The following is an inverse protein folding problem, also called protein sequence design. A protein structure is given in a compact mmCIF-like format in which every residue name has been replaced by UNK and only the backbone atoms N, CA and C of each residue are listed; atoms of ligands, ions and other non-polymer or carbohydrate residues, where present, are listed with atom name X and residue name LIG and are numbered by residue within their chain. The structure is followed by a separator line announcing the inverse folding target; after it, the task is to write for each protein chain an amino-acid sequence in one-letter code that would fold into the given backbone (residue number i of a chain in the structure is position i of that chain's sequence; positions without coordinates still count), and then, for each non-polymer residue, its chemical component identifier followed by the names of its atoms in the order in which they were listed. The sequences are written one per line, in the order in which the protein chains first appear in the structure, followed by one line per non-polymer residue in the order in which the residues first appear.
data_IF_564412174970
#
_entry.id   IF_564412174970
#
_cell.length_a   1.000
_cell.length_b   1.000
_cell.length_c   1.000
_cell.angle_alpha   90.00
_cell.angle_beta   90.00
_cell.angle_gamma   90.00
#
_symmetry.space_group_name_H-M   'P 1'
#
loop_
_entity.id
_entity.type
_entity.pdbx_description
1 polymer ?
#
# COMPACT_ATOMS: atom_id res chain seq x y z
N UNK A 1 34.58 -7.61 -22.54
CA UNK A 1 33.46 -6.86 -22.81
C UNK A 1 31.98 -6.35 -22.25
N UNK A 2 31.69 -5.54 -21.53
CA UNK A 2 30.28 -5.39 -20.77
C UNK A 2 29.28 -5.62 -21.96
N UNK A 3 28.19 -6.23 -21.80
CA UNK A 3 26.91 -6.13 -22.73
C UNK A 3 26.21 -5.25 -21.75
N UNK A 4 26.26 -4.16 -22.68
CA UNK A 4 24.68 -3.28 -22.69
C UNK A 4 24.46 -3.93 -23.15
N UNK A 5 22.82 -4.27 -22.44
CA UNK A 5 21.21 -4.83 -22.65
C UNK A 5 20.59 -3.00 -23.31
N UNK A 6 20.26 -3.36 -24.36
CA UNK A 6 19.80 -2.60 -25.16
C UNK A 6 18.21 -2.50 -24.59
N UNK A 7 17.69 -1.48 -24.13
CA UNK A 7 16.38 -1.25 -23.71
C UNK A 7 15.35 -0.91 -24.38
N UNK A 8 14.26 -1.81 -24.28
CA UNK A 8 12.80 -2.31 -25.60
C UNK A 8 12.49 -0.77 -25.92
N UNK A 9 12.54 -0.57 -27.12
CA UNK A 9 11.38 0.73 -27.76
C UNK A 9 10.31 1.29 -26.80
N UNK A 10 9.69 0.68 -26.43
CA UNK A 10 8.50 0.82 -25.04
C UNK A 10 8.77 1.44 -24.23
N UNK A 11 10.61 1.46 -23.47
CA UNK A 11 10.73 1.83 -22.63
C UNK A 11 11.06 3.61 -22.85
N UNK A 12 11.43 4.42 -23.92
CA UNK A 12 11.81 5.44 -24.39
C UNK A 12 11.23 6.69 -23.85
N UNK A 13 10.20 6.97 -22.46
CA UNK A 13 9.55 7.92 -22.83
C UNK A 13 9.37 7.92 -20.65
N UNK A 14 10.75 7.69 -20.06
CA UNK A 14 10.54 7.88 -18.88
C UNK A 14 11.05 9.37 -18.47
N UNK A 15 9.48 9.55 -18.28
CA UNK A 15 9.41 11.01 -17.79
C UNK A 15 10.23 11.86 -16.63
N UNK A 16 11.23 12.36 -16.44
CA UNK A 16 12.35 12.76 -16.01
C UNK A 16 11.98 13.38 -14.32
N UNK A 17 10.39 13.19 -14.20
CA UNK A 17 10.00 14.40 -13.32
C UNK A 17 8.81 13.71 -12.26
N UNK A 18 8.98 13.39 -10.72
CA UNK A 18 8.41 12.97 -9.90
C UNK A 18 7.27 13.74 -9.65
N UNK A 19 5.90 12.25 -9.96
CA UNK A 19 4.55 12.70 -10.27
C UNK A 19 4.03 13.57 -8.73
N UNK A 20 4.90 13.95 -7.79
CA UNK A 20 4.13 14.59 -6.58
C UNK A 20 4.47 16.26 -6.47
N UNK A 21 6.07 16.77 -8.02
CA UNK A 21 6.60 18.02 -7.35
C UNK A 21 5.84 19.15 -7.90
N UNK A 22 4.89 19.05 -8.48
CA UNK A 22 4.25 19.66 -9.23
C UNK A 22 3.16 19.81 -8.28
N UNK A 23 2.56 19.34 -7.50
CA UNK A 23 1.43 19.11 -6.42
C UNK A 23 2.30 20.05 -5.19
N UNK A 24 3.49 19.48 -4.75
CA UNK A 24 4.17 19.82 -3.61
C UNK A 24 4.61 21.99 -4.50
N UNK A 25 4.76 21.91 -5.29
CA UNK A 25 4.61 23.53 -5.97
C UNK A 25 3.56 24.26 -5.58
N UNK A 26 2.74 23.91 -6.15
CA UNK A 26 1.17 24.25 -5.94
C UNK A 26 0.50 24.52 -4.48
N UNK A 27 0.71 23.43 -3.37
CA UNK A 27 0.81 23.82 -2.41
C UNK A 27 1.36 24.89 -1.05
N UNK A 28 2.57 24.44 -1.87
CA UNK A 28 3.54 25.60 -1.26
C UNK A 28 3.49 27.37 -2.03
N UNK A 29 2.77 27.14 -3.14
CA UNK A 29 2.69 28.32 -4.03
C UNK A 29 3.66 29.02 -4.14
N UNK A 30 4.67 28.17 -4.98
CA UNK A 30 5.74 28.69 -5.49
C UNK A 30 5.82 28.31 -7.16
N UNK A 31 6.57 29.24 -8.08
CA UNK A 31 7.08 28.50 -9.11
C UNK A 31 7.58 27.77 -9.51
N UNK A 32 9.22 28.42 -8.54
CA UNK A 32 9.99 27.50 -8.78
C UNK A 32 10.24 26.11 -8.55
N UNK A 33 11.46 25.44 -8.80
CA UNK A 33 11.85 24.38 -8.17
C UNK A 33 11.85 24.51 -6.69
N UNK A 34 11.48 23.37 -5.98
CA UNK A 34 11.83 23.05 -4.39
C UNK A 34 12.91 22.68 -3.72
N UNK A 35 13.20 23.01 -2.76
CA UNK A 35 14.44 22.83 -2.22
C UNK A 35 14.01 21.32 -1.16
N UNK A 36 14.97 20.87 -0.14
CA UNK A 36 14.71 20.07 0.61
C UNK A 36 14.31 20.88 1.95
N UNK A 37 15.06 22.06 1.81
CA UNK A 37 15.15 23.11 3.07
C UNK A 37 13.66 23.65 3.10
N UNK A 38 13.38 24.28 1.61
CA UNK A 38 12.04 24.66 1.75
C UNK A 38 10.89 23.62 2.24
N UNK A 39 11.17 22.33 1.85
CA UNK A 39 9.97 21.56 2.35
C UNK A 39 10.13 21.18 3.74
N UNK A 40 10.79 21.38 4.53
CA UNK A 40 11.29 21.25 6.35
C UNK A 40 11.10 22.33 6.22
N UNK A 41 10.38 23.36 6.34
CA UNK A 41 10.36 25.07 6.89
C UNK A 41 9.27 24.88 6.48
N UNK A 42 8.51 24.66 5.63
CA UNK A 42 6.80 23.91 5.17
C UNK A 42 6.33 23.24 6.20
N UNK A 43 6.69 22.02 6.10
CA UNK A 43 6.36 20.88 7.47
C UNK A 43 6.23 21.51 8.89
N UNK A 44 7.92 22.01 9.20
CA UNK A 44 7.56 22.60 10.51
C UNK A 44 6.17 23.61 10.71
N UNK A 45 5.92 24.85 9.58
CA UNK A 45 5.16 25.47 10.27
C UNK A 45 3.58 24.74 10.04
N UNK A 46 3.60 23.74 9.05
CA UNK A 46 2.27 23.12 8.94
C UNK A 46 2.12 21.47 10.55
N UNK A 47 3.30 21.51 11.36
CA UNK A 47 3.15 20.51 12.29
C UNK A 47 2.65 21.75 13.43
N UNK A 48 3.57 22.93 13.45
CA UNK A 48 2.54 23.72 14.62
C UNK A 48 1.04 24.12 14.21
N UNK A 49 0.57 24.44 12.88
CA UNK A 49 -1.04 24.86 13.02
C UNK A 49 -1.62 23.51 13.16
N UNK A 50 -0.93 22.22 12.30
CA UNK A 50 -2.22 21.06 12.68
C UNK A 50 -2.20 20.83 14.32
N UNK A 51 -0.96 20.62 15.43
CA UNK A 51 -1.00 20.37 16.52
C UNK A 51 -1.44 21.32 17.70
N UNK A 52 -1.73 22.97 16.74
CA UNK A 52 -2.66 24.12 17.82
C UNK A 52 -4.23 23.65 17.63
N UNK A 53 -4.10 23.26 15.90
CA UNK A 53 -5.80 22.83 15.28
C UNK A 53 -6.31 21.53 16.43
N UNK A 54 -5.64 20.84 16.29
CA UNK A 54 -6.36 19.82 17.03
C UNK A 54 -6.38 19.77 18.10
N UNK A 55 -5.73 20.67 18.81
CA UNK A 55 -5.81 20.80 20.66
C UNK A 55 -7.17 21.37 20.93
N UNK A 56 -7.08 22.91 19.79
CA UNK A 56 -8.36 23.56 19.95
C UNK A 56 -9.44 22.94 19.62
N UNK A 57 -9.76 22.16 18.97
CA UNK A 57 -10.71 21.69 18.47
C UNK A 57 -11.29 20.20 18.53
N UNK A 58 -10.09 19.33 19.07
CA UNK A 58 -10.27 18.15 19.22
C UNK A 58 -10.29 17.75 20.72
N UNK A 59 -11.29 16.96 21.03
CA UNK A 59 -11.26 16.29 22.53
C UNK A 59 -10.25 15.62 23.10
N UNK A 60 -9.21 14.60 22.29
CA UNK A 60 -8.60 14.17 22.53
C UNK A 60 -7.59 14.46 22.40
N UNK A 61 -7.07 15.86 21.64
CA UNK A 61 -5.49 16.32 21.32
C UNK A 61 -5.25 17.57 22.59
N UNK A 62 -6.72 17.73 22.66
CA UNK A 62 -7.33 18.76 24.36
C UNK A 62 -6.27 18.45 25.73
N UNK A 63 -6.82 16.95 25.63
CA UNK A 63 -6.24 16.16 26.60
C UNK A 63 -4.98 15.57 26.90
N UNK A 64 -4.89 15.18 25.17
CA UNK A 64 -3.23 14.15 25.07
C UNK A 64 -2.17 14.98 24.80
N UNK A 65 -2.71 16.99 24.53
CA UNK A 65 -1.53 17.86 24.57
C UNK A 65 -1.68 19.17 25.64
N UNK A 66 -2.29 18.72 26.72
CA UNK A 66 -2.28 19.41 28.70
C UNK A 66 -1.06 19.78 28.04
N UNK A 67 -1.06 21.26 28.75
CA UNK A 67 0.22 21.36 29.38
C UNK A 67 1.32 21.84 28.04
N UNK A 68 1.09 21.71 26.77
CA UNK A 68 2.33 21.26 25.98
C UNK A 68 2.58 23.15 25.59
N UNK A 69 3.01 23.81 25.21
CA UNK A 69 3.31 24.70 24.37
C UNK A 69 4.39 24.58 22.87
N UNK A 70 3.28 24.74 21.63
CA UNK A 70 4.02 24.54 20.13
C UNK A 70 4.69 25.56 19.71
N UNK A 71 4.48 26.57 20.71
CA UNK A 71 5.49 27.93 19.63
C UNK A 71 7.15 27.37 19.94
N UNK A 72 7.15 26.34 21.19
CA UNK A 72 8.57 25.81 21.56
C UNK A 72 9.43 24.76 20.06
N UNK A 73 8.33 24.52 19.16
CA UNK A 73 8.95 23.20 18.15
C UNK A 73 9.23 24.22 17.04
N UNK A 74 10.68 24.33 17.56
CA UNK A 74 11.60 25.01 16.78
C UNK A 74 12.24 24.06 15.93
N UNK A 75 12.52 22.72 15.47
CA UNK A 75 12.80 21.99 14.83
C UNK A 75 12.17 20.43 14.92
N UNK A 76 12.32 19.77 13.73
CA UNK A 76 12.01 18.49 14.02
C UNK A 76 12.29 17.49 15.26
N UNK A 77 13.42 17.57 16.21
CA UNK A 77 14.10 17.25 17.26
C UNK A 77 12.39 17.77 18.36
N UNK A 78 12.39 18.69 18.52
CA UNK A 78 11.35 19.41 19.38
C UNK A 78 9.94 19.04 19.17
N UNK A 79 10.07 18.43 17.77
CA UNK A 79 8.45 17.65 17.63
C UNK A 79 8.52 16.62 17.65
N UNK A 80 9.58 15.86 17.74
CA UNK A 80 9.96 14.54 18.34
C UNK A 80 9.51 13.91 19.86
N UNK A 81 9.53 15.02 20.65
CA UNK A 81 9.33 15.22 21.75
C UNK A 81 7.70 14.83 22.40
N UNK A 82 7.25 15.06 21.40
CA UNK A 82 5.95 15.19 21.42
C UNK A 82 5.09 13.79 21.50
N UNK A 83 3.63 13.11 22.35
CA UNK A 83 3.64 12.04 22.67
C UNK A 83 2.89 11.66 21.60
N UNK A 84 3.18 10.08 21.21
CA UNK A 84 2.76 9.31 19.95
C UNK A 84 0.92 9.21 20.13
N UNK A 85 0.29 9.13 19.07
CA UNK A 85 -0.85 8.15 19.16
C UNK A 85 -1.02 6.95 18.72
N UNK A 86 -1.93 6.01 18.53
CA UNK A 86 -2.10 4.37 18.02
C UNK A 86 -3.54 4.12 17.72
N UNK A 87 -2.78 3.09 17.09
CA UNK A 87 -4.59 2.61 16.72
C UNK A 87 -5.24 2.21 17.81
N UNK A 88 -4.79 2.03 19.12
CA UNK A 88 -5.70 1.44 20.20
C UNK A 88 -6.29 3.05 21.06
N UNK A 89 -5.38 3.89 20.89
CA UNK A 89 -6.06 5.68 21.20
C UNK A 89 -7.70 5.74 20.33
N UNK A 90 -7.37 5.68 19.20
CA UNK A 90 -7.90 5.62 17.91
C UNK A 90 -9.95 4.78 18.39
N UNK A 91 -9.23 3.15 18.45
CA UNK A 91 -10.37 2.71 19.16
C UNK A 91 -11.42 2.23 20.18
N UNK A 92 -10.24 3.05 21.17
CA UNK A 92 -11.32 3.66 22.76
C UNK A 92 -12.04 4.66 22.18
N UNK A 93 -11.73 5.70 21.24
CA UNK A 93 -12.82 6.49 21.52
C UNK A 93 -12.53 7.51 20.14
N UNK A 94 -13.24 6.57 19.16
CA UNK A 94 -12.96 7.60 17.73
C UNK A 94 -13.93 8.83 17.43
N UNK A 95 -14.58 9.03 17.80
CA UNK A 95 -15.54 10.48 17.96
C UNK A 95 -14.68 11.31 18.79
N UNK A 96 -13.63 11.17 19.97
CA UNK A 96 -13.14 12.08 20.18
C UNK A 96 -11.69 12.78 19.37
N UNK A 97 -11.15 12.00 18.57
CA UNK A 97 -9.92 12.09 17.44
C UNK A 97 -10.62 13.77 16.15
N UNK A 98 -12.23 13.46 16.20
CA UNK A 98 -12.81 14.51 15.84
C UNK A 98 -12.15 15.82 15.67
N UNK A 99 -11.77 16.79 15.02
CA UNK A 99 -11.58 18.22 15.59
C UNK A 99 -12.72 19.04 14.27
N UNK A 100 -13.81 18.52 13.84
CA UNK A 100 -14.77 19.39 13.19
C UNK A 100 -16.38 18.54 13.80
N UNK A 101 -17.31 19.35 12.81
CA UNK A 101 -18.57 18.39 13.23
C UNK A 101 -18.96 17.18 12.56
N UNK A 102 -19.75 16.04 13.26
CA UNK A 102 -19.66 15.08 12.77
C UNK A 102 -20.80 15.55 11.51
N UNK A 103 -21.18 16.44 11.33
CA UNK A 103 -22.36 17.06 10.16
C UNK A 103 -21.30 17.24 8.86
N UNK A 104 -20.00 17.69 9.37
CA UNK A 104 -19.26 17.99 8.16
C UNK A 104 -18.04 16.62 7.80
N UNK A 105 -18.77 15.54 8.11
CA UNK A 105 -17.78 14.36 7.76
C UNK A 105 -19.05 13.58 6.60
N UNK A 106 -17.59 13.45 5.11
CA UNK A 106 -18.82 12.69 4.40
C UNK A 106 -18.42 11.49 4.18
N UNK A 107 -17.26 10.56 5.12
CA UNK A 107 -17.20 9.27 4.56
C UNK A 107 -16.54 8.97 6.70
N UNK A 108 -16.93 8.16 6.51
CA UNK A 108 -16.23 6.91 7.69
C UNK A 108 -16.13 5.60 6.89
N UNK A 109 -14.62 5.37 7.55
CA UNK A 109 -13.72 4.13 7.24
C UNK A 109 -13.72 3.31 8.63
N UNK A 110 -14.32 1.99 8.38
CA UNK A 110 -15.14 0.65 9.74
C UNK A 110 -13.55 -0.15 9.49
N UNK A 111 -12.42 -0.08 10.32
CA UNK A 111 -11.56 -0.96 10.00
C UNK A 111 -11.90 -2.10 10.94
N UNK A 112 -11.89 -3.40 10.78
CA UNK A 112 -12.93 -4.73 11.53
C UNK A 112 -11.31 -5.39 12.10
N UNK A 113 -11.55 -5.81 13.70
CA UNK A 113 -10.67 -6.61 14.23
C UNK A 113 -10.69 -7.78 13.44
N UNK A 114 -9.61 -8.75 13.71
CA UNK A 114 -10.15 -10.37 13.39
C UNK A 114 -10.28 -11.11 14.14
N UNK A 115 -10.58 -10.43 15.50
CA UNK A 115 -10.81 -11.14 16.46
C UNK A 115 -11.15 -10.69 18.02
N UNK A 116 -12.55 -11.23 18.79
CA UNK A 116 -13.13 -10.77 19.78
C UNK A 116 -13.10 -9.02 19.89
N UNK A 117 -14.25 -9.14 20.78
CA UNK A 117 -15.49 -8.17 21.37
C UNK A 117 -14.67 -6.66 21.26
N UNK A 118 -13.68 -5.97 20.70
CA UNK A 118 -13.12 -4.67 20.56
C UNK A 118 -14.15 -3.86 19.95
N UNK A 119 -13.42 -2.50 20.06
CA UNK A 119 -14.33 -1.73 19.31
C UNK A 119 -13.29 -1.41 17.64
N UNK A 120 -14.15 -1.41 16.71
CA UNK A 120 -13.23 -0.94 15.60
C UNK A 120 -12.68 0.21 15.64
N UNK A 121 -11.48 0.40 14.73
CA UNK A 121 -11.29 1.79 14.11
C UNK A 121 -11.63 2.24 13.42
N UNK A 122 -12.45 3.70 13.88
CA UNK A 122 -12.94 3.89 12.59
C UNK A 122 -12.43 5.43 12.15
N UNK A 123 -11.67 5.38 10.53
CA UNK A 123 -11.33 7.14 10.19
C UNK A 123 -12.51 8.03 9.91
N UNK A 124 -12.27 8.92 9.83
CA UNK A 124 -13.57 10.05 9.05
C UNK A 124 -12.84 10.89 8.25
N UNK A 125 -13.21 11.01 7.32
CA UNK A 125 -13.10 12.06 6.14
C UNK A 125 -14.10 13.16 5.85
N UNK A 126 -13.69 14.22 5.56
CA UNK A 126 -14.48 15.35 5.33
C UNK A 126 -14.57 15.45 3.44
N UNK A 127 -15.15 16.09 3.20
CA UNK A 127 -15.07 16.11 1.52
C UNK A 127 -13.78 16.72 0.89
N UNK A 128 -13.30 17.83 1.59
CA UNK A 128 -12.42 18.18 1.34
C UNK A 128 -10.83 17.06 1.14
N UNK A 129 -11.08 16.58 1.99
CA UNK A 129 -10.11 15.51 2.57
C UNK A 129 -10.40 13.91 1.02
N UNK A 130 -11.28 14.03 0.62
CA UNK A 130 -11.52 12.78 -0.30
C UNK A 130 -11.03 13.72 -1.70
N UNK A 131 -11.22 14.91 -1.72
CA UNK A 131 -10.94 15.67 -2.76
C UNK A 131 -9.77 15.92 -2.71
N UNK A 132 -8.42 15.75 -1.91
CA UNK A 132 -7.50 15.51 -1.83
C UNK A 132 -6.99 14.64 -2.65
N UNK A 133 -7.93 13.36 -2.10
CA UNK A 133 -7.14 11.88 -2.26
C UNK A 133 -7.36 11.69 -3.51
N UNK A 134 -8.35 12.16 -4.50
CA UNK A 134 -8.39 12.44 -5.41
C UNK A 134 -7.43 13.62 -6.09
N UNK A 135 -7.06 14.21 -5.80
CA UNK A 135 -5.43 14.80 -6.32
C UNK A 135 -4.30 14.10 -6.40
N UNK A 136 -4.31 14.02 -5.21
CA UNK A 136 -3.48 12.58 -4.91
C UNK A 136 -3.35 11.39 -6.22
N UNK A 137 -4.23 10.73 -6.26
CA UNK A 137 -4.20 10.09 -7.28
C UNK A 137 -3.93 10.39 -8.67
N UNK A 138 -4.56 11.71 -8.90
CA UNK A 138 -4.30 12.37 -10.32
C UNK A 138 -3.13 12.54 -11.23
N UNK A 139 -2.51 13.28 -9.72
CA UNK A 139 -0.87 13.45 -9.36
C UNK A 139 -0.12 12.00 -9.69
N UNK A 140 -0.42 11.12 -8.92
CA UNK A 140 0.75 10.17 -8.85
C UNK A 140 0.70 8.91 -9.81
N UNK A 141 -0.42 9.14 -10.56
CA UNK A 141 -0.69 8.49 -11.73
C UNK A 141 -0.19 8.79 -12.86
N UNK A 142 0.52 10.33 -12.88
CA UNK A 142 0.84 10.64 -14.42
C UNK A 142 2.21 10.40 -15.31
N UNK A 143 2.92 9.68 -14.06
CA UNK A 143 3.95 8.73 -14.85
C UNK A 143 3.96 7.09 -15.05
N UNK A 144 2.44 6.86 -14.93
CA UNK A 144 2.43 5.51 -15.23
C UNK A 144 1.12 5.44 -16.24
N UNK A 145 0.38 6.65 -16.37
CA UNK A 145 -0.86 6.67 -17.85
C UNK A 145 -0.72 7.89 -18.23
N UNK A 146 -1.16 7.63 -19.90
CA UNK A 146 -1.06 9.09 -20.45
C UNK A 146 -2.80 9.15 -20.66
N UNK A 147 -3.24 10.53 -21.71
CA UNK A 147 -4.18 10.91 -21.77
C UNK A 147 -5.26 9.55 -22.63
N UNK A 148 -6.22 9.27 -22.76
CA UNK A 148 -6.78 8.25 -23.73
C UNK A 148 -6.60 6.74 -22.88
N UNK A 149 -5.59 6.29 -22.44
CA UNK A 149 -5.05 5.22 -22.03
C UNK A 149 -6.50 4.42 -20.60
N UNK A 150 -6.36 3.25 -20.92
CA UNK A 150 -7.59 2.56 -20.33
C UNK A 150 -6.54 1.78 -19.24
N UNK A 151 -7.63 2.08 -17.64
CA UNK A 151 -6.55 1.18 -16.33
C UNK A 151 -7.74 0.22 -15.82
N UNK A 152 -7.11 -1.10 -15.70
CA UNK A 152 -7.90 -1.47 -15.27
C UNK A 152 -7.36 -1.77 -13.59
N UNK A 153 -8.63 -0.69 -12.24
CA UNK A 153 -8.22 -0.96 -11.16
C UNK A 153 -8.74 -2.07 -10.39
N UNK A 154 -7.79 -3.19 -10.08
CA UNK A 154 -8.59 -4.52 -9.25
C UNK A 154 -8.61 -3.79 -7.59
N UNK A 155 -9.55 -2.91 -7.34
CA UNK A 155 -9.38 -2.42 -5.98
C UNK A 155 -11.15 -2.08 -5.71
N UNK A 156 -11.58 -2.61 -5.13
CA UNK A 156 -12.78 -2.25 -3.32
C UNK A 156 -13.74 -0.96 -4.49
N UNK A 157 -14.68 -0.86 -4.78
CA UNK A 157 -14.96 -0.18 -5.15
C UNK A 157 -16.80 -0.06 -5.18
N UNK A 158 -17.46 -0.39 -4.20
CA UNK A 158 -19.10 -0.73 -3.28
C UNK A 158 -19.68 0.43 -3.39
N UNK A 159 -18.98 1.96 -3.26
CA UNK A 159 -19.75 3.17 -2.95
C UNK A 159 -19.07 4.46 -3.46
N UNK A 160 -19.72 5.36 -3.63
CA UNK A 160 -19.08 6.81 -4.97
C UNK A 160 -17.39 7.26 -3.76
N UNK A 161 -17.49 7.11 -2.84
CA UNK A 161 -16.35 7.22 -2.09
C UNK A 161 -15.22 5.88 -1.95
N UNK A 162 -15.48 5.39 -2.22
CA UNK A 162 -14.39 3.90 -1.91
C UNK A 162 -12.82 3.93 -2.66
N UNK A 163 -11.87 3.61 -2.27
CA UNK A 163 -10.56 3.58 -2.99
C UNK A 163 -10.36 3.51 -4.44
N UNK A 164 -11.26 2.93 -5.07
CA UNK A 164 -11.36 2.17 -6.21
C UNK A 164 -11.81 3.42 -7.13
N UNK A 165 -13.41 3.75 -6.73
CA UNK A 165 -13.81 5.09 -7.36
C UNK A 165 -12.85 6.29 -7.22
N UNK A 166 -12.42 6.77 -6.07
CA UNK A 166 -11.58 8.03 -5.69
C UNK A 166 -10.46 7.51 -6.60
N UNK A 167 -9.78 6.62 -7.05
CA UNK A 167 -8.50 6.51 -8.17
C UNK A 167 -9.35 6.61 -9.33
N UNK A 168 -10.50 5.87 -9.64
CA UNK A 168 -11.50 6.49 -11.02
C UNK A 168 -11.34 7.64 -11.39
N UNK A 169 -11.61 8.76 -10.26
CA UNK A 169 -12.16 9.73 -10.54
C UNK A 169 -10.80 10.95 -10.87
N UNK A 170 -9.52 10.43 -10.01
CA UNK A 170 -8.24 10.64 -10.51
C UNK A 170 -8.00 10.71 -11.85
N UNK A 171 -8.27 9.14 -12.34
CA UNK A 171 -8.15 8.79 -13.92
C UNK A 171 -8.96 9.61 -14.56
N UNK A 172 -10.13 9.80 -14.61
CA UNK A 172 -11.02 10.27 -15.35
C UNK A 172 -10.46 12.19 -15.67
N UNK A 173 -9.64 12.25 -14.57
CA UNK A 173 -9.34 13.99 -14.70
C UNK A 173 -7.81 14.15 -15.70
N UNK A 174 -7.22 13.19 -15.06
CA UNK A 174 -6.25 12.84 -16.51
C UNK A 174 -6.19 12.72 -17.58
N UNK A 175 -7.62 12.41 -18.22
CA UNK A 175 -8.53 11.28 -19.46
C UNK A 175 -8.20 10.69 -19.61
N UNK A 176 -7.41 9.66 -18.50
CA UNK A 176 -7.67 8.29 -18.54
C UNK A 176 -9.30 7.24 -18.72
N UNK A 177 -9.01 5.89 -19.04
CA UNK A 177 -10.62 5.59 -18.56
C UNK A 177 -10.41 4.54 -17.26
N UNK A 178 -10.95 4.65 -16.57
CA UNK A 178 -11.56 3.76 -15.55
C UNK A 178 -11.94 2.68 -15.90
N UNK A 179 -11.41 0.91 -15.86
CA UNK A 179 -12.12 -0.16 -15.85
C UNK A 179 -12.39 -0.78 -14.26
N UNK A 180 -13.00 -0.70 -13.72
CA UNK A 180 -13.28 -1.21 -12.20
C UNK A 180 -13.45 -2.25 -11.99
N UNK A 181 -12.58 -3.51 -11.72
CA UNK A 181 -13.29 -4.41 -11.06
C UNK A 181 -13.81 -4.39 -9.30
N UNK A 182 -14.91 -4.24 -8.90
CA UNK A 182 -15.80 -4.06 -7.53
C UNK A 182 -15.33 -5.19 -6.83
N UNK A 183 -15.26 -6.38 -7.52
CA UNK A 183 -14.93 -7.90 -6.62
C UNK A 183 -13.32 -8.12 -7.49
N UNK A 184 -12.36 -7.62 -6.56
CA UNK A 184 -10.95 -8.23 -7.30
C UNK A 184 -10.55 -9.73 -6.81
N UNK A 185 -10.99 -10.13 -5.44
CA UNK A 185 -10.92 -11.57 -5.55
C UNK A 185 -12.01 -12.62 -6.09
N UNK A 186 -12.78 -11.98 -7.47
CA UNK A 186 -13.52 -12.53 -8.14
C UNK A 186 -12.23 -12.56 -10.16
N UNK A 187 -11.28 -13.15 -10.04
CA UNK A 187 -9.66 -13.39 -10.94
C UNK A 187 -10.36 -13.08 -12.34
N UNK A 188 -11.57 -14.20 -12.44
CA UNK A 188 -12.19 -14.68 -13.87
C UNK A 188 -13.02 -13.21 -14.59
N UNK A 189 -13.32 -12.12 -13.55
CA UNK A 189 -14.64 -11.55 -13.94
C UNK A 189 -12.89 -9.83 -14.04
N UNK A 190 -12.28 -10.21 -13.55
CA UNK A 190 -11.02 -9.18 -13.90
C UNK A 190 -10.40 -9.72 -15.21
N UNK A 191 -10.04 -10.58 -15.65
CA UNK A 191 -9.71 -11.34 -16.61
C UNK A 191 -10.88 -11.02 -17.59
N UNK A 192 -12.24 -10.90 -17.67
CA UNK A 192 -13.17 -10.71 -18.95
C UNK A 192 -12.86 -9.52 -19.13
N UNK A 193 -12.51 -8.34 -17.85
CA UNK A 193 -12.55 -6.68 -18.07
C UNK A 193 -11.35 -7.07 -18.94
N UNK A 194 -10.24 -7.36 -18.53
CA UNK A 194 -8.78 -7.81 -19.32
C UNK A 194 -9.18 -7.66 -20.62
N UNK A 195 -9.37 -8.73 -21.08
CA UNK A 195 -9.69 -9.62 -22.27
C UNK A 195 -10.71 -8.42 -22.86
N UNK A 196 -11.81 -7.98 -22.13
CA UNK A 196 -12.31 -6.76 -23.23
C UNK A 196 -11.75 -5.65 -23.76
N UNK A 197 -11.23 -5.06 -22.87
CA UNK A 197 -10.66 -3.81 -22.35
C UNK A 197 -9.46 -3.32 -22.97
N UNK A 198 -8.68 -4.46 -23.12
CA UNK A 198 -7.34 -4.22 -23.38
C UNK A 198 -6.35 -3.11 -23.08
N UNK A 199 -6.04 -3.49 -21.00
CA UNK A 199 -5.57 -2.15 -20.61
C UNK A 199 -4.20 -1.64 -20.58
N UNK A 200 -3.95 -0.62 -20.73
CA UNK A 200 -2.47 0.38 -20.78
C UNK A 200 -2.19 -0.06 -19.11
N UNK A 201 -2.83 0.09 -18.40
CA UNK A 201 -2.27 -0.24 -17.10
C UNK A 201 -3.35 -1.20 -16.12
N UNK A 202 -2.66 -1.73 -15.11
CA UNK A 202 -3.20 -2.37 -14.23
C UNK A 202 -2.86 -2.05 -12.75
N UNK A 203 -3.65 -1.77 -12.01
CA UNK A 203 -3.72 -1.15 -10.38
C UNK A 203 -4.32 -2.48 -9.79
N UNK A 204 -3.48 -2.98 -8.68
CA UNK A 204 -3.87 -3.72 -7.37
C UNK A 204 -3.00 -4.08 -6.58
N UNK A 205 -3.52 -5.18 -6.06
CA UNK A 205 -2.23 -5.70 -4.95
C UNK A 205 -1.61 -6.97 -5.92
N UNK A 206 -0.52 -6.91 -5.18
CA UNK A 206 0.76 -7.56 -5.94
C UNK A 206 -0.01 -9.57 -5.84
N UNK A 207 -1.58 -9.91 -5.03
CA UNK A 207 -1.68 -10.90 -5.89
C UNK A 207 -2.70 -11.29 -6.88
N UNK A 208 -3.63 -10.02 -6.96
CA UNK A 208 -4.43 -9.82 -7.95
C UNK A 208 -3.82 -9.68 -9.07
N UNK A 209 -2.72 -9.43 -9.34
CA UNK A 209 -2.09 -8.61 -10.52
C UNK A 209 -1.46 -10.20 -10.87
N UNK A 210 -0.77 -10.90 -9.81
CA UNK A 210 -0.28 -12.33 -10.40
C UNK A 210 -1.67 -13.04 -10.42
N UNK A 211 -2.64 -12.87 -10.25
CA UNK A 211 -3.45 -13.93 -10.23
C UNK A 211 -4.07 -13.56 -11.87
N UNK A 212 -4.36 -12.65 -12.06
CA UNK A 212 -4.70 -11.92 -13.66
C UNK A 212 -4.14 -12.69 -14.52
N UNK A 213 -2.37 -12.30 -14.30
CA UNK A 213 -1.43 -12.72 -15.37
C UNK A 213 -1.45 -14.14 -16.12
N UNK A 214 -1.49 -15.03 -14.63
CA UNK A 214 -1.52 -16.35 -15.12
C UNK A 214 -2.76 -16.72 -15.42
N UNK A 215 -3.89 -16.48 -15.03
CA UNK A 215 -5.06 -16.81 -15.62
C UNK A 215 -5.16 -16.21 -17.25
N UNK A 216 -4.57 -15.06 -17.26
CA UNK A 216 -4.38 -14.73 -18.62
C UNK A 216 -3.85 -15.61 -19.83
N UNK A 217 -2.43 -16.06 -19.02
CA UNK A 217 -1.45 -16.92 -20.05
C UNK A 217 -2.43 -18.81 -20.08
N UNK A 218 -3.24 -18.41 -19.29
CA UNK A 218 -3.85 -19.75 -19.21
C UNK A 218 -4.70 -20.15 -20.31
N UNK A 219 -5.34 -19.22 -20.68
CA UNK A 219 -6.43 -19.01 -21.76
C UNK A 219 -6.07 -19.27 -22.84
N UNK A 220 -4.42 -18.67 -23.33
CA UNK A 220 -3.88 -19.22 -24.55
C UNK A 220 -2.96 -17.06 -24.90
N UNK A 221 -3.17 -16.70 -23.67
CA UNK A 221 -2.68 -15.05 -23.98
C UNK A 221 -1.39 -15.18 -23.53
N UNK A 222 -1.03 -14.46 -24.95
CA UNK A 222 0.71 -14.56 -25.30
C UNK A 222 0.69 -12.75 -25.05
N UNK A 223 0.52 -11.82 -25.43
CA UNK A 223 1.02 -10.39 -25.75
C UNK A 223 0.39 -9.40 -24.56
N UNK A 224 0.77 -9.23 -23.80
CA UNK A 224 0.35 -8.11 -22.61
C UNK A 224 -0.19 -6.84 -23.57
N UNK A 225 -1.16 -5.98 -23.30
CA UNK A 225 -1.47 -4.61 -23.91
C UNK A 225 -0.32 -3.72 -22.95
N UNK A 226 -0.40 -4.21 -21.60
CA UNK A 226 -0.01 -3.48 -20.20
C UNK A 226 1.53 -2.66 -20.54
N UNK A 227 1.50 -1.45 -20.58
CA UNK A 227 2.48 -0.88 -20.34
C UNK A 227 3.13 -0.48 -19.04
N UNK A 228 2.15 -0.22 -17.72
CA UNK A 228 2.41 -0.15 -16.65
C UNK A 228 1.74 -0.80 -15.24
N UNK A 229 1.60 -0.56 -14.42
CA UNK A 229 1.03 -1.63 -12.79
C UNK A 229 1.67 -1.11 -12.01
N UNK A 230 0.59 -0.59 -10.94
CA UNK A 230 0.84 0.13 -10.12
C UNK A 230 0.55 -0.95 -9.19
N UNK A 231 1.63 -1.27 -8.21
CA UNK A 231 1.36 -2.09 -7.26
C UNK A 231 1.05 -1.44 -5.54
N UNK A 232 0.29 -1.96 -4.77
CA UNK A 232 -0.79 -1.12 -3.91
C UNK A 232 -1.31 -1.97 -2.72
N UNK A 233 -1.86 -1.35 -1.77
CA UNK A 233 -1.93 -2.01 -0.76
C UNK A 233 -1.74 -3.20 0.39
N UNK A 234 -0.59 -3.98 -0.17
CA UNK A 234 0.29 -5.05 0.24
C UNK A 234 1.42 -5.24 0.18
N UNK A 235 2.23 -5.30 0.71
CA UNK A 235 3.89 -5.35 0.76
C UNK A 235 4.21 -6.43 -0.34
N UNK A 236 4.94 -5.88 -1.61
CA UNK A 236 5.38 -5.73 -2.65
C UNK A 236 7.00 -6.07 -2.86
N UNK A 237 7.33 -7.31 -3.13
CA UNK A 237 8.49 -8.32 -2.68
C UNK A 237 9.18 -7.51 -4.13
N UNK A 238 10.84 -7.89 -4.30
CA UNK A 238 11.78 -7.29 -5.15
C UNK A 238 11.21 -8.22 -5.93
N UNK A 239 11.32 -9.71 -5.94
CA UNK A 239 11.10 -10.61 -6.86
C UNK A 239 9.66 -10.84 -7.40
N UNK A 240 8.89 -10.40 -7.02
CA UNK A 240 7.12 -10.35 -7.67
C UNK A 240 7.27 -9.03 -8.66
N UNK A 241 7.93 -8.05 -7.92
CA UNK A 241 8.26 -6.50 -9.19
C UNK A 241 8.66 -7.15 -10.69
N UNK A 242 9.79 -8.01 -10.06
CA UNK A 242 10.87 -8.10 -11.35
C UNK A 242 10.04 -9.26 -12.04
N UNK A 243 9.25 -10.69 -11.40
CA UNK A 243 8.05 -11.35 -12.21
C UNK A 243 7.04 -10.55 -13.03
N UNK A 244 6.49 -9.71 -12.54
CA UNK A 244 5.38 -8.96 -13.33
C UNK A 244 5.86 -7.77 -14.66
N UNK A 245 7.57 -7.64 -14.06
CA UNK A 245 8.02 -6.77 -15.53
C UNK A 245 8.35 -7.36 -16.58
N UNK A 246 8.98 -9.13 -16.20
CA UNK A 246 9.35 -9.77 -17.10
C UNK A 246 7.86 -10.74 -17.87
N UNK A 247 6.97 -10.89 -17.46
CA UNK A 247 6.09 -11.62 -17.52
C UNK A 247 5.20 -10.76 -18.52
N UNK A 248 4.62 -9.43 -18.21
CA UNK A 248 4.18 -8.55 -18.99
C UNK A 248 5.14 -7.62 -20.48
N UNK A 249 6.12 -7.38 -19.70
CA UNK A 249 7.25 -6.48 -20.44
C UNK A 249 6.76 -5.20 -19.83
N UNK A 250 6.10 -4.72 -19.08
CA UNK A 250 5.69 -3.82 -18.35
C UNK A 250 6.61 -3.19 -17.41
N UNK A 251 6.40 -1.48 -16.69
CA UNK A 251 7.45 -1.33 -16.09
C UNK A 251 6.50 -1.19 -14.74
N UNK A 252 6.94 -1.48 -13.17
CA UNK A 252 6.41 -2.16 -12.25
C UNK A 252 6.51 -0.74 -11.33
N UNK A 253 5.42 0.06 -10.36
CA UNK A 253 5.36 0.79 -9.72
C UNK A 253 5.16 0.42 -8.57
N UNK A 254 5.12 1.00 -7.58
CA UNK A 254 4.87 1.49 -5.83
C UNK A 254 4.02 2.07 -5.55
N UNK A 255 3.03 1.97 -4.45
CA UNK A 255 2.78 2.83 -3.78
C UNK A 255 2.13 2.07 -2.53
N UNK A 256 2.71 3.24 -1.34
CA UNK A 256 2.03 3.08 -0.08
C UNK A 256 1.06 4.17 0.69
N UNK A 257 0.10 3.55 1.27
CA UNK A 257 -0.81 4.30 1.76
C UNK A 257 -1.63 3.44 2.98
N UNK A 258 -2.31 4.28 3.65
CA UNK A 258 -3.33 3.51 4.28
C UNK A 258 -4.21 4.60 4.73
N UNK A 259 -5.93 4.31 5.48
CA UNK A 259 -6.79 4.79 5.74
C UNK A 259 -6.71 5.74 6.45
N UNK A 260 -5.68 6.15 7.72
CA UNK A 260 -5.26 7.18 8.22
C UNK A 260 -4.36 8.14 7.79
N UNK A 261 -4.02 7.64 6.52
CA UNK A 261 -3.12 9.25 5.51
C UNK A 261 -3.63 9.49 4.49
N UNK A 262 -5.40 9.44 3.90
CA UNK A 262 -5.76 9.51 3.37
C UNK A 262 -5.59 8.77 1.90
N UNK A 263 -5.25 7.34 2.17
CA UNK A 263 -5.49 6.73 0.92
C UNK A 263 -4.21 6.53 -0.11
N UNK A 264 -3.06 7.77 0.59
CA UNK A 264 -2.51 8.01 -0.23
C UNK A 264 -0.74 8.56 1.12
N UNK A 265 0.32 7.96 0.22
CA UNK A 265 1.17 8.55 1.07
C UNK A 265 2.79 8.57 0.16
N UNK A 266 2.72 7.71 -0.40
CA UNK A 266 4.12 7.74 -1.09
C UNK A 266 4.20 6.73 -2.39
N UNK A 267 4.44 7.61 -3.84
CA UNK A 267 4.53 6.42 -4.99
C UNK A 267 5.88 7.00 -5.81
N UNK A 268 6.16 5.74 -6.55
CA UNK A 268 7.29 5.76 -7.28
C UNK A 268 7.23 6.63 -8.54
N UNK A 269 8.01 7.17 -8.34
CA UNK A 269 8.33 7.96 -9.54
C UNK A 269 8.37 7.02 -10.85
N UNK A 270 9.04 7.42 -12.47
CA UNK A 270 9.54 6.75 -13.41
C UNK A 270 10.53 5.86 -13.80
N UNK A 271 11.40 6.24 -12.68
CA UNK A 271 12.68 4.79 -12.08
C UNK A 271 12.65 4.05 -11.42
N UNK A 272 11.49 4.20 -10.68
CA UNK A 272 10.92 2.91 -9.47
C UNK A 272 11.98 2.52 -8.44
N UNK A 273 12.46 3.20 -8.11
CA UNK A 273 14.13 3.53 -6.72
C UNK A 273 12.95 4.00 -5.93
N UNK A 274 12.43 3.36 -4.99
CA UNK A 274 11.41 3.98 -4.18
C UNK A 274 10.51 4.87 -4.29
N UNK A 275 9.47 4.97 -3.52
CA UNK A 275 8.55 5.74 -3.41
C UNK A 275 8.65 6.86 -2.82
N UNK A 276 8.49 8.13 -3.92
CA UNK A 276 8.56 9.56 -3.29
C UNK A 276 7.24 9.73 -2.36
N UNK A 277 7.82 10.39 -1.13
CA UNK A 277 6.39 10.24 -0.11
C UNK A 277 5.77 12.34 -0.74
N UNK A 278 4.05 12.14 -0.15
CA UNK A 278 3.62 13.60 -0.25
C UNK A 278 4.06 14.41 0.83
N UNK A 279 4.62 14.77 0.36
CA UNK A 279 5.41 15.84 2.11
C UNK A 279 4.79 17.13 2.34
N UNK A 280 4.17 17.45 1.49
CA UNK A 280 3.19 18.44 1.70
C UNK A 280 2.62 18.79 2.23
N UNK A 281 1.54 17.34 2.47
CA UNK A 281 0.52 17.19 3.46
C UNK A 281 0.21 15.43 4.21
N UNK A 282 1.80 14.77 4.38
CA UNK A 282 2.25 14.38 5.41
C UNK A 282 3.39 14.63 5.59
N UNK A 283 4.04 14.20 7.24
CA UNK A 283 5.18 13.92 7.89
C UNK A 283 5.36 12.98 8.23
N UNK A 284 6.20 12.17 7.87
CA UNK A 284 6.61 10.68 8.22
C UNK A 284 7.78 11.29 8.99
N UNK A 285 8.07 10.16 9.81
CA UNK A 285 9.49 9.84 10.71
C UNK A 285 9.64 8.19 10.89
N UNK A 286 10.55 7.90 10.98
CA UNK A 286 11.46 6.23 10.82
C UNK A 286 11.71 6.59 12.59
N UNK A 287 10.85 6.24 13.53
CA UNK A 287 11.25 5.77 14.88
C UNK A 287 11.61 4.24 15.49
N UNK A 288 12.73 4.38 16.59
CA UNK A 288 12.53 2.65 17.19
C UNK A 288 11.26 2.57 17.67
N UNK A 289 11.04 0.87 17.37
CA UNK A 289 9.64 0.95 18.04
C UNK A 289 9.53 0.83 19.62
N UNK A 290 10.28 0.27 20.11
CA UNK A 290 10.97 -0.11 21.46
C UNK A 290 11.07 1.68 22.24
N UNK A 291 11.95 2.00 21.91
CA UNK A 291 12.42 3.13 22.29
C UNK A 291 11.54 4.79 22.25
N UNK A 292 10.71 4.71 20.94
CA UNK A 292 9.76 5.96 20.59
C UNK A 292 10.92 6.78 19.88
N UNK A 293 12.55 6.48 19.72
CA UNK A 293 13.33 7.94 19.30
C UNK A 293 13.56 8.04 17.79
N UNK A 294 13.33 9.05 17.33
CA UNK A 294 13.56 8.74 16.05
C UNK A 294 15.04 8.51 15.24
N UNK A 295 14.95 7.68 14.24
CA UNK A 295 16.07 7.56 13.52
C UNK A 295 16.92 8.59 12.72
N UNK A 296 17.78 7.88 12.32
CA UNK A 296 18.56 8.68 11.18
C UNK A 296 18.03 7.85 9.85
N UNK A 297 18.06 8.95 8.95
CA UNK A 297 17.69 8.49 7.13
C UNK A 297 18.37 7.43 6.83
N UNK A 298 18.06 6.38 6.19
CA UNK A 298 18.77 5.07 5.94
C UNK A 298 18.22 4.34 7.15
N UNK A 299 18.27 4.11 8.17
CA UNK A 299 18.02 3.11 9.55
C UNK A 299 16.42 2.71 9.44
N UNK A 300 16.32 1.48 9.85
CA UNK A 300 15.13 0.73 9.29
C UNK A 300 14.55 0.63 10.63
N UNK A 301 13.30 1.16 10.82
CA UNK A 301 12.03 1.70 12.32
C UNK A 301 10.44 1.61 11.46
N UNK A 302 10.21 1.94 12.74
CA UNK A 302 8.88 2.25 12.46
C UNK A 302 7.99 3.44 11.89
N UNK A 303 7.32 3.36 10.75
CA UNK A 303 6.50 4.67 10.19
C UNK A 303 5.86 5.13 11.22
N UNK A 304 6.11 6.70 11.70
CA UNK A 304 5.47 7.32 11.92
C UNK A 304 4.79 8.38 11.10
N UNK A 305 3.22 9.01 11.27
CA UNK A 305 3.22 9.65 10.46
C UNK A 305 2.31 10.91 11.30
N UNK A 306 2.50 12.11 10.84
CA UNK A 306 1.72 13.32 11.01
C UNK A 306 1.12 13.59 9.76
N UNK A 307 -0.62 14.30 9.68
CA UNK A 307 -0.91 14.46 8.77
C UNK A 307 -1.24 16.21 8.87
N UNK A 308 -1.01 16.69 8.04
CA UNK A 308 -0.62 17.97 7.65
C UNK A 308 -1.80 18.98 7.22
N UNK A 309 -2.39 18.27 6.26
CA UNK A 309 -3.85 18.61 6.14
C UNK A 309 -5.42 18.87 6.37
N UNK A 310 -4.98 17.03 6.99
CA UNK A 310 -6.46 17.13 7.37
C UNK A 310 -7.22 18.11 8.98
N UNK A 311 -8.31 18.14 8.18
CA UNK A 311 -9.29 18.65 9.47
C UNK A 311 -10.14 17.87 10.20
N UNK A 312 -11.15 17.14 9.39
CA UNK A 312 -11.57 16.13 10.10
C UNK A 312 -11.04 15.08 11.50
N UNK A 313 -10.56 14.59 11.17
CA UNK A 313 -9.43 13.63 12.15
C UNK A 313 -8.04 14.21 11.69
N UNK A 314 -6.97 14.75 12.66
CA UNK A 314 -5.71 15.00 11.93
C UNK A 314 -5.00 14.04 12.72
N UNK A 315 -4.46 13.43 12.41
CA UNK A 315 -3.46 12.09 13.03
C UNK A 315 -2.17 12.61 13.52
N UNK A 316 -1.63 13.19 14.93
CA UNK A 316 -0.19 13.33 14.97
C UNK A 316 0.82 12.31 15.94
N UNK A 317 1.66 12.30 15.39
CA UNK A 317 2.65 11.24 15.43
C UNK A 317 2.23 9.78 15.93
N UNK A 318 1.26 9.85 14.58
CA UNK A 318 0.29 8.46 14.79
C UNK A 318 1.49 6.96 14.19
N UNK A 319 1.60 5.97 14.95
CA UNK A 319 2.11 4.84 14.90
C UNK A 319 1.41 4.03 13.75
N UNK A 320 2.09 3.93 12.88
CA UNK A 320 1.44 2.86 11.98
C UNK A 320 1.32 1.21 11.78
N UNK A 321 2.30 0.65 13.10
CA UNK A 321 2.33 -0.58 12.77
C UNK A 321 3.07 -1.02 11.40
N UNK A 322 3.35 0.08 10.42
CA UNK A 322 4.37 -0.54 9.48
C UNK A 322 5.82 -0.10 9.56
N UNK A 323 6.84 -0.99 8.92
CA UNK A 323 8.49 -0.73 9.40
C UNK A 323 9.11 -0.64 7.65
N UNK A 324 9.84 0.52 7.39
CA UNK A 324 10.77 0.85 6.73
C UNK A 324 11.71 1.66 6.87
N UNK A 325 12.40 2.53 5.82
CA UNK A 325 13.30 3.53 6.29
C UNK A 325 13.03 4.90 5.22
N UNK A 326 13.59 5.68 5.32
CA UNK A 326 13.46 6.83 3.89
C UNK A 326 15.50 6.24 3.59
N UNK A 327 15.13 6.45 2.46
CA UNK A 327 16.67 6.51 1.26
C UNK A 327 17.26 7.61 1.62
N UNK A 328 18.55 7.61 1.62
CA UNK A 328 19.39 8.75 1.41
C UNK A 328 19.88 8.53 0.14
N UNK A 329 20.05 8.03 -0.88
CA UNK A 329 20.48 8.23 -2.30
C UNK A 329 19.53 9.40 -2.85
N UNK A 330 20.24 10.29 -3.75
CA UNK A 330 19.01 10.90 -4.80
C UNK A 330 18.38 10.54 -5.37
N UNK A 331 17.53 10.25 -6.15
CA UNK A 331 16.69 9.95 -7.04
C UNK A 331 17.30 10.64 -8.50
N UNK A 332 17.48 9.42 -9.76
CA UNK A 332 17.72 10.03 -11.18
C UNK A 332 16.40 10.93 -11.70
N UNK A 333 15.12 11.52 -10.62
CA UNK A 333 14.17 12.09 -11.17
C UNK A 333 14.28 13.61 -10.39
N UNK A 334 15.38 14.07 -9.53
CA UNK A 334 15.75 15.24 -9.63
C UNK A 334 15.36 16.08 -8.36
N UNK A 335 13.83 15.05 -7.72
CA UNK A 335 13.06 15.86 -7.21
C UNK A 335 13.48 15.91 -5.65
N UNK A 336 13.76 17.10 -4.75
CA UNK A 336 13.99 17.54 -3.79
C UNK A 336 13.02 16.50 -1.95
N UNK A 337 11.84 15.77 -2.98
CA UNK A 337 10.85 14.83 -1.94
C UNK A 337 11.77 13.66 -1.11
N UNK A 338 11.48 13.62 -0.09
CA UNK A 338 12.34 12.35 0.20
C UNK A 338 11.63 11.17 -0.43
N UNK A 339 12.24 9.83 -0.04
CA UNK A 339 11.64 8.53 -0.71
C UNK A 339 11.62 7.04 0.33
N UNK A 340 10.37 6.88 0.80
CA UNK A 340 10.03 5.66 1.47
C UNK A 340 11.00 4.50 0.72
N UNK A 341 11.16 3.42 1.21
CA UNK A 341 11.83 2.04 0.65
C UNK A 341 10.60 1.51 0.05
N UNK A 342 10.84 1.01 -0.77
CA UNK A 342 9.41 0.02 -0.96
C UNK A 342 9.29 -1.46 -0.61
N UNK A 343 10.39 -1.94 0.94
CA UNK A 343 10.50 -3.11 1.56
C UNK A 343 9.62 -2.70 2.96
N UNK A 344 8.20 -2.66 2.67
CA UNK A 344 7.71 -2.23 3.83
C UNK A 344 7.35 -3.68 4.57
N UNK A 345 6.97 -3.61 5.82
CA UNK A 345 6.50 -4.67 6.11
C UNK A 345 5.70 -4.71 7.35
N UNK A 346 4.76 -5.33 7.97
CA UNK A 346 3.93 -4.73 9.10
C UNK A 346 4.73 -5.53 10.08
N UNK A 347 4.76 -4.82 11.60
CA UNK A 347 5.34 -5.37 12.58
C UNK A 347 4.46 -6.35 13.63
N UNK A 348 3.18 -6.02 13.75
CA UNK A 348 2.36 -6.87 14.58
C UNK A 348 1.76 -7.43 13.30
N UNK A 349 2.04 -8.82 13.75
CA UNK A 349 1.07 -9.92 13.27
C UNK A 349 -0.39 -10.46 13.90
N UNK A 350 -1.30 -10.85 13.58
CA UNK A 350 -2.24 -11.91 14.22
C UNK A 350 -1.71 -12.84 15.59
N UNK A 351 -2.64 -12.60 16.72
CA UNK A 351 -2.18 -13.13 17.57
C UNK A 351 -2.03 -14.52 17.10
N UNK A 352 -0.99 -15.54 17.53
CA UNK A 352 0.07 -16.70 17.13
C UNK A 352 0.27 -16.99 16.54
N UNK A 353 0.16 -16.17 15.41
CA UNK A 353 1.23 -16.58 13.74
C UNK A 353 2.42 -16.01 14.25
N UNK A 354 3.51 -16.99 13.84
CA UNK A 354 5.24 -16.68 13.98
C UNK A 354 5.64 -15.76 12.91
N UNK A 355 6.87 -15.57 13.73
CA UNK A 355 6.99 -14.25 13.24
C UNK A 355 7.76 -14.37 11.26
N UNK A 356 8.17 -14.97 11.22
CA UNK A 356 8.39 -15.95 9.43
C UNK A 356 7.16 -14.89 8.85
N UNK A 357 6.05 -14.99 9.54
CA UNK A 357 5.14 -14.63 8.52
C UNK A 357 5.05 -13.45 8.18
N UNK A 358 5.57 -12.27 8.73
CA UNK A 358 6.20 -10.53 8.87
C UNK A 358 6.44 -10.96 7.05
N UNK A 359 6.90 -11.48 6.51
CA UNK A 359 7.83 -11.80 5.29
C UNK A 359 6.84 -12.52 4.44
N UNK A 360 5.58 -13.17 5.05
CA UNK A 360 4.76 -13.86 3.79
C UNK A 360 3.51 -13.95 4.34
N UNK A 361 2.87 -13.04 4.03
CA UNK A 361 1.55 -12.62 3.71
C UNK A 361 0.95 -13.44 2.96
N UNK A 362 -0.91 -13.71 3.18
CA UNK A 362 -1.70 -14.79 3.15
C UNK A 362 -1.60 -14.24 1.19
N UNK A 363 -1.69 -13.03 1.34
CA UNK A 363 -1.91 -12.64 -0.61
C UNK A 363 -0.36 -12.73 -1.06
N UNK A 364 0.47 -12.98 -0.34
CA UNK A 364 1.83 -13.67 -1.19
C UNK A 364 1.88 -14.86 -1.40
N UNK A 365 1.79 -15.29 -0.35
CA UNK A 365 1.29 -17.01 -0.22
C UNK A 365 0.86 -17.34 -2.03
N UNK A 366 -0.43 -16.53 -1.92
CA UNK A 366 -1.78 -16.42 -2.95
C UNK A 366 -1.03 -16.20 -4.44
N UNK A 367 -0.47 -15.47 -4.16
CA UNK A 367 0.82 -14.94 -4.76
C UNK A 367 0.93 -15.68 -6.13
N UNK A 368 2.21 -16.35 -5.51
CA UNK A 368 3.25 -17.04 -5.73
C UNK A 368 2.36 -18.66 -5.96
N UNK A 369 1.52 -18.90 -4.96
CA UNK A 369 0.60 -20.27 -5.57
C UNK A 369 0.08 -20.17 -6.74
N UNK A 370 -0.46 -19.22 -7.27
CA UNK A 370 -1.58 -18.52 -8.75
C UNK A 370 -0.02 -19.02 -9.69
N UNK A 371 1.37 -18.30 -9.36
CA UNK A 371 2.03 -18.51 -10.62
C UNK A 371 1.97 -20.16 -10.52
N UNK A 372 1.62 -21.14 -10.07
CA UNK A 372 1.42 -22.38 -10.83
C UNK A 372 0.26 -22.66 -11.67
N UNK A 373 0.86 -23.37 -13.21
CA UNK A 373 -0.17 -23.32 -14.08
C UNK A 373 -1.16 -24.47 -13.64
N UNK A 374 -2.68 -23.91 -14.18
CA UNK A 374 -3.66 -24.42 -13.66
C UNK A 374 -4.06 -24.16 -12.38
N UNK A 375 -3.64 -23.58 -11.40
CA UNK A 375 -3.56 -23.51 -9.82
C UNK A 375 -4.24 -22.36 -10.25
N UNK A 376 -5.50 -22.53 -8.79
CA UNK A 376 -6.33 -21.48 -8.21
C UNK A 376 -5.90 -21.14 -7.46
N UNK A 377 -5.98 -19.98 -6.60
CA UNK A 377 -4.89 -19.83 -4.74
C UNK A 377 -6.15 -20.09 -3.94
N UNK A 378 -7.26 -20.33 -4.56
CA UNK A 378 -8.87 -20.54 -4.03
C UNK A 378 -8.57 -22.06 -3.95
N UNK A 379 -7.86 -23.03 -3.91
CA UNK A 379 -7.72 -24.47 -4.21
C UNK A 379 -7.30 -24.51 -3.20
N UNK A 380 -6.23 -23.60 -2.35
CA UNK A 380 -5.49 -23.96 -1.28
C UNK A 380 -6.08 -23.16 0.19
N UNK A 381 -5.53 -24.29 1.30
CA UNK A 381 -5.82 -23.43 2.73
C UNK A 381 -4.59 -23.70 3.71
N UNK A 382 -4.60 -23.04 3.91
CA UNK A 382 -3.02 -22.30 5.24
C UNK A 382 -3.21 -22.42 6.19
N UNK A 383 -2.53 -23.60 6.99
CA UNK A 383 -1.93 -23.58 8.23
C UNK A 383 -0.60 -22.90 8.40
N UNK A 384 -0.76 -21.84 9.25
CA UNK A 384 0.51 -21.32 10.15
C UNK A 384 0.74 -21.68 10.95
N UNK A 385 2.17 -22.35 11.62
CA UNK A 385 2.59 -22.93 12.79
C UNK A 385 4.05 -22.45 13.10
N UNK A 386 4.74 -22.37 13.68
CA UNK A 386 5.86 -21.75 14.52
C UNK A 386 6.89 -22.01 13.88
N UNK A 387 7.38 -22.98 12.70
CA UNK A 387 8.06 -23.37 12.34
C UNK A 387 7.73 -23.97 10.69
N UNK A 388 5.72 -23.74 10.37
CA UNK A 388 5.58 -24.77 9.11
C UNK A 388 4.84 -24.01 8.66
N UNK A 389 4.29 -23.74 7.64
CA UNK A 389 3.72 -23.52 6.04
C UNK A 389 2.75 -24.67 6.05
N UNK A 390 1.82 -25.36 6.33
CA UNK A 390 0.94 -26.12 5.87
C UNK A 390 -0.17 -25.53 4.57
N UNK A 391 0.34 -26.25 3.55
CA UNK A 391 -0.71 -25.94 2.42
C UNK A 391 -1.42 -27.24 2.16
N UNK A 392 -2.95 -27.29 1.91
CA UNK A 392 -3.87 -28.15 1.67
C UNK A 392 -4.11 -28.07 0.25
N UNK A 393 -3.89 -28.67 -0.77
CA UNK A 393 -4.49 -28.25 -2.15
C UNK A 393 -5.77 -29.03 -1.93
N UNK A 394 -6.54 -28.65 -2.65
CA UNK A 394 -7.77 -29.19 -3.12
C UNK A 394 -7.36 -30.14 -4.87
N UNK A 395 -7.34 -31.40 -4.61
CA UNK A 395 -6.71 -32.66 -5.72
C UNK A 395 -7.93 -32.67 -6.68
N UNK A 396 -9.37 -32.35 -6.72
CA UNK A 396 -9.79 -32.45 -7.33
C UNK A 396 -9.89 -32.06 -8.77
N UNK A 397 -9.33 -30.84 -9.23
CA UNK A 397 -8.53 -30.45 -10.61
C UNK A 397 -7.36 -30.31 -10.56
N UNK A 398 -6.73 -30.69 -9.83
CA UNK A 398 -5.10 -31.10 -9.81
C UNK A 398 -4.04 -32.01 -9.70
N UNK A 399 -3.14 -32.11 -10.42
CA UNK A 399 -2.34 -33.33 -10.66
C UNK A 399 -1.11 -33.41 -9.28
N UNK A 400 -0.51 -34.61 -8.74
CA UNK A 400 0.70 -34.47 -8.46
C UNK A 400 1.61 -33.52 -8.88
N UNK A 401 2.00 -33.45 -9.94
CA UNK A 401 2.75 -32.52 -10.39
C UNK A 401 2.52 -30.67 -9.86
N UNK A 402 1.41 -30.42 -10.09
CA UNK A 402 1.07 -29.17 -9.59
C UNK A 402 1.20 -29.41 -8.03
N UNK A 403 1.07 -29.88 -7.68
CA UNK A 403 1.17 -29.87 -5.82
C UNK A 403 3.05 -29.83 -5.43
N UNK A 404 3.50 -30.46 -6.52
CA UNK A 404 5.30 -30.51 -6.12
C UNK A 404 5.62 -29.27 -6.86
N UNK A 405 5.06 -28.44 -7.80
CA UNK A 405 5.56 -26.98 -8.06
C UNK A 405 4.87 -26.23 -7.01
N UNK A 406 3.96 -26.27 -6.66
CA UNK A 406 3.06 -25.84 -5.63
C UNK A 406 4.34 -25.51 -4.54
N UNK A 407 5.20 -26.78 -3.90
CA UNK A 407 5.51 -26.98 -2.85
C UNK A 407 7.36 -26.18 -3.46
N UNK A 408 7.49 -26.31 -4.47
CA UNK A 408 8.83 -25.82 -4.80
C UNK A 408 8.49 -23.93 -4.80
N UNK A 409 7.70 -23.74 -4.88
CA UNK A 409 7.67 -22.16 -5.55
C UNK A 409 7.31 -21.49 -4.05
N UNK A 410 6.71 -22.41 -3.25
CA UNK A 410 6.83 -21.43 -1.72
C UNK A 410 8.08 -21.98 -0.83
N UNK A 411 8.72 -23.00 -1.24
CA UNK A 411 10.45 -23.10 -0.63
C UNK A 411 11.00 -22.17 -1.14
N UNK A 412 10.95 -21.70 -2.26
CA UNK A 412 11.83 -20.97 -3.24
C UNK A 412 11.04 -19.49 -2.43
N UNK A 413 10.44 -19.00 -2.52
CA UNK A 413 9.45 -18.60 -1.60
C UNK A 413 9.90 -17.65 0.13
N UNK A 414 10.15 -19.15 0.81
CA UNK A 414 10.60 -18.92 2.40
C UNK A 414 12.01 -18.89 2.50
N UNK A 415 12.40 -19.60 1.26
CA UNK A 415 14.43 -19.80 1.26
C UNK A 415 15.47 -18.28 1.92
N UNK A 416 14.74 -17.47 1.62
CA UNK A 416 15.32 -16.07 2.01
C UNK A 416 15.39 -15.47 3.33
N UNK A 417 14.04 -16.50 3.70
CA UNK A 417 13.97 -16.38 5.07
C UNK A 417 15.01 -16.53 6.84
N UNK A 418 15.35 -15.59 7.30
CA UNK A 418 15.68 -15.90 8.11
C UNK A 418 14.55 -16.97 9.42
N UNK A 419 15.01 -18.06 9.92
CA UNK A 419 14.22 -19.38 10.34
C UNK A 419 13.23 -19.55 9.25
N UNK A 420 13.40 -19.72 8.33
CA UNK A 420 12.10 -20.27 7.14
C UNK A 420 11.69 -21.40 7.37
N UNK A 421 9.75 -21.45 7.47
CA UNK A 421 9.30 -22.80 7.94
C UNK A 421 9.33 -23.59 6.87
N UNK A 422 9.16 -25.01 7.16
CA UNK A 422 9.29 -25.95 6.63
C UNK A 422 7.47 -26.08 5.78
N UNK A 423 7.44 -26.20 4.43
CA UNK A 423 6.73 -26.25 3.62
C UNK A 423 6.32 -27.98 3.77
N UNK A 424 5.03 -27.80 4.40
CA UNK A 424 4.68 -28.50 4.12
C UNK A 424 3.16 -28.65 3.29
N UNK A 425 3.27 -29.12 2.13
CA UNK A 425 1.84 -29.49 0.74
C UNK A 425 1.45 -31.02 0.79
N UNK A 426 0.38 -30.53 1.34
CA UNK A 426 -0.75 -31.89 1.52
C UNK A 426 -1.82 -31.89 0.60
N UNK A 427 -2.29 -33.01 -0.37
CA UNK A 427 -3.80 -33.52 -1.19
C UNK A 427 -4.87 -32.95 -0.10
N UNK A 428 -5.75 -32.50 -0.17
CA UNK A 428 -7.34 -32.23 0.18
C UNK A 428 -7.82 -33.27 -0.48
N UNK A 429 -8.60 -34.14 0.62
CA UNK A 429 -9.34 -35.35 0.55
C UNK A 429 -10.63 -34.80 0.50
N UNK A 430 -11.76 -35.45 -0.92
CA UNK A 430 -12.55 -35.27 -0.87
C UNK A 430 -13.94 -35.10 -0.18
N UNK A 431 -13.57 -34.76 1.06
CA UNK A 431 -14.84 -35.26 1.62
C UNK A 431 -14.81 -34.51 3.02
N UNK A 432 -14.30 -32.97 3.26
CA UNK A 432 -14.72 -31.65 4.29
C UNK A 432 -14.40 -30.82 3.64
N UNK A 433 -15.63 -30.15 3.64
CA UNK A 433 -15.77 -28.23 3.02
C UNK A 433 -14.95 -27.63 3.01
N UNK A 434 -14.13 -27.50 1.88
CA UNK A 434 -13.63 -26.04 1.44
C UNK A 434 -15.06 -25.50 1.06
N UNK A 435 -15.26 -24.61 1.70
CA UNK A 435 -16.39 -23.68 1.83
C UNK A 435 -16.38 -22.85 0.69
N UNK A 436 -17.21 -22.87 -0.36
CA UNK A 436 -17.38 -21.91 -1.09
C UNK A 436 -17.73 -20.70 -0.89
N UNK A 437 -16.87 -19.65 -0.69
CA UNK A 437 -17.91 -18.23 -0.05
C UNK A 437 -16.87 -17.87 0.85
N UNK A 438 -15.84 -17.03 1.27
CA UNK A 438 -16.05 -16.35 2.40
C UNK A 438 -14.40 -15.31 2.14
N UNK A 439 -15.23 -13.94 1.50
CA UNK A 439 -13.48 -12.81 1.37
C UNK A 439 -12.58 -12.57 2.40
N UNK A 440 -12.86 -13.58 3.42
CA UNK A 440 -11.72 -13.96 4.72
C UNK A 440 -11.45 -15.05 4.86
N UNK A 441 -10.31 -15.44 4.20
CA UNK A 441 -9.83 -16.87 4.21
C UNK A 441 -9.34 -16.97 5.86
N UNK A 442 -9.52 -17.91 6.66
CA UNK A 442 -9.31 -18.11 7.76
C UNK A 442 -8.00 -18.92 7.95
N UNK A 443 -6.78 -18.02 8.59
CA UNK A 443 -5.78 -18.03 9.02
C UNK A 443 -6.19 -19.21 10.14
N UNK A 444 -5.65 -20.63 10.05
CA UNK A 444 -5.72 -21.28 11.27
C UNK A 444 -4.22 -21.07 11.90
N UNK A 445 -4.29 -20.54 12.89
CA UNK A 445 -3.15 -20.70 13.69
C UNK A 445 -3.05 -21.86 14.36
N UNK A 446 -2.12 -22.53 14.74
CA UNK A 446 -2.06 -23.81 15.56
C UNK A 446 -1.41 -23.42 16.70
#
# INVERSE_FOLDING_TARGET
MLNLIEESPKQQHVNRINPLDAQAQQDMRTEAPISQAQIEAWQLGKLKNVCSYARENGTFYAEHFRGLDFQHIASREDFSKLPRTTAADIREAPLKFLCTSQDDIARIVTLATSGSTGNPKRIFFTQDELDETIAFYNNGMRCLVDAGDTVLALLPAPKPDSVGTLLAEGLRSLGAKPVLNQDPDNVSASLALFSKHAPDCVVGTPAHVLALIKLWKHEGGMDSPVKSVLLCWDASSRAVRNYIEKEWNCHVHTHWGMTETGLGGAVSCAHSKGMHLRETNIYVEITNPETGLVLPDGERGEIVVTTLTRKGMPLIRYRTGDESHIMTEACPCDSPLRRLSPNIRRMALPEGTPDWFRFITPTLIDGVLTAVPYFLAQQAQYRVAPNTLEVTVDMSNNSSQQLTCVKELLCDLVSPLYNAPDILCLPGNHNKKISIGFAKRKICIV
#
